data_IF_846189715996
#
_entry.id   IF_846189715996
#
_cell.length_a   1.000
_cell.length_b   1.000
_cell.length_c   1.000
_cell.angle_alpha   90.00
_cell.angle_beta   90.00
_cell.angle_gamma   90.00
#
_symmetry.space_group_name_H-M   'P 1'
#
loop_
_entity.id
_entity.type
_entity.pdbx_description
1 polymer ?
#
# COMPACT_ATOMS: atom_id res chain seq x y z
N UNK A 1 9.57 15.52 27.87
CA UNK A 1 8.27 16.33 29.66
C UNK A 1 7.00 16.15 28.63
N UNK A 2 6.54 16.19 27.76
CA UNK A 2 5.07 15.54 26.81
C UNK A 2 4.51 14.54 26.79
N UNK A 3 5.76 13.07 27.37
CA UNK A 3 5.29 11.98 27.19
C UNK A 3 4.40 11.14 28.56
N UNK A 4 4.31 11.43 29.31
CA UNK A 4 3.92 11.54 30.86
C UNK A 4 2.09 12.05 30.66
N UNK A 5 1.76 13.29 29.79
CA UNK A 5 0.39 13.64 29.51
C UNK A 5 0.08 13.13 28.49
N UNK A 6 0.59 12.87 28.24
CA UNK A 6 -0.12 11.98 26.61
C UNK A 6 -0.39 10.92 27.07
N UNK A 7 0.47 9.83 27.92
CA UNK A 7 -0.45 8.75 28.59
C UNK A 7 -1.42 8.52 29.95
N UNK A 8 -1.59 9.83 30.16
CA UNK A 8 -2.39 10.14 31.45
C UNK A 8 -3.85 10.59 30.52
N UNK A 9 -3.72 11.13 29.22
CA UNK A 9 -5.07 10.90 28.72
C UNK A 9 -5.82 9.54 28.02
N UNK A 10 -4.92 8.94 27.83
CA UNK A 10 -5.26 7.43 27.28
C UNK A 10 -6.04 6.37 27.94
N UNK A 11 -5.86 7.17 29.58
CA UNK A 11 -6.24 6.48 30.72
C UNK A 11 -7.82 7.07 31.16
N UNK A 12 -8.05 7.99 30.74
CA UNK A 12 -9.11 8.66 30.95
C UNK A 12 -10.40 8.02 30.16
N UNK A 13 -11.14 7.44 30.70
CA UNK A 13 -12.78 7.09 29.86
C UNK A 13 -13.46 8.50 29.90
N UNK A 14 -14.13 8.40 28.61
CA UNK A 14 -15.37 9.27 28.29
C UNK A 14 -15.84 9.57 29.44
N UNK A 15 -16.23 10.79 29.85
CA UNK A 15 -17.34 11.02 30.76
C UNK A 15 -18.47 10.83 30.29
N UNK A 16 -19.82 10.62 30.91
CA UNK A 16 -20.89 10.83 29.94
C UNK A 16 -21.46 11.95 28.92
N UNK A 17 -20.77 12.85 29.65
CA UNK A 17 -20.65 14.70 28.71
C UNK A 17 -20.19 14.46 27.33
N UNK A 18 -19.01 13.84 27.50
CA UNK A 18 -18.13 13.46 26.32
C UNK A 18 -18.88 12.10 25.36
N UNK A 19 -19.35 11.28 26.26
CA UNK A 19 -19.95 10.11 25.26
C UNK A 19 -21.43 10.78 24.52
N UNK A 20 -21.86 11.60 25.17
CA UNK A 20 -23.15 12.22 24.65
C UNK A 20 -23.26 13.47 23.22
N UNK A 21 -22.11 13.23 23.13
CA UNK A 21 -21.14 14.24 21.90
C UNK A 21 -22.26 15.07 21.64
N UNK A 22 -21.98 15.93 20.26
CA UNK A 22 -22.27 16.87 20.09
C UNK A 22 -23.49 16.80 18.87
N UNK A 23 -24.71 17.33 18.90
CA UNK A 23 -24.66 16.98 17.42
C UNK A 23 -24.96 18.25 16.75
N UNK A 24 -24.11 18.10 15.46
CA UNK A 24 -23.46 19.56 14.55
C UNK A 24 -24.82 19.59 13.78
N UNK A 25 -25.25 20.69 13.55
CA UNK A 25 -26.39 21.19 12.60
C UNK A 25 -25.53 20.64 10.91
N UNK A 26 -27.04 20.66 10.36
CA UNK A 26 -26.36 20.14 8.62
C UNK A 26 -25.68 21.03 8.13
N UNK A 27 -25.82 22.56 8.51
CA UNK A 27 -25.50 23.45 7.77
C UNK A 27 -24.02 24.04 8.46
N UNK A 28 -23.44 23.22 9.07
CA UNK A 28 -22.25 23.63 10.30
C UNK A 28 -20.95 22.09 9.97
N UNK A 29 -22.21 21.24 9.64
CA UNK A 29 -21.55 19.86 9.13
C UNK A 29 -21.42 19.29 7.35
N UNK A 30 -21.48 20.70 7.15
CA UNK A 30 -20.72 20.18 5.32
C UNK A 30 -19.61 20.37 5.33
N UNK A 31 -19.39 19.71 4.20
CA UNK A 31 -18.48 19.53 3.62
C UNK A 31 -17.92 20.99 2.54
N UNK A 32 -16.70 21.87 3.01
CA UNK A 32 -16.45 23.16 2.14
C UNK A 32 -16.82 22.56 0.50
N UNK A 33 -17.80 22.97 -0.14
CA UNK A 33 -17.80 22.66 -1.84
C UNK A 33 -16.84 22.06 -2.42
N UNK A 34 -16.54 20.93 -2.45
CA UNK A 34 -15.14 20.10 -2.64
C UNK A 34 -13.93 20.94 -2.91
N UNK A 35 -13.21 21.44 -2.33
CA UNK A 35 -12.32 21.83 -2.76
C UNK A 35 -11.65 21.07 -3.63
N UNK A 36 -11.09 21.57 -5.09
CA UNK A 36 -10.84 21.20 -5.66
C UNK A 36 -9.36 20.11 -5.76
N UNK A 37 -8.93 19.36 -4.68
CA UNK A 37 -7.95 19.07 -3.81
C UNK A 37 -8.15 18.21 -3.97
N UNK A 38 -6.99 16.72 -4.30
CA UNK A 38 -7.03 15.65 -4.54
C UNK A 38 -5.93 15.31 -3.78
N UNK A 39 -6.66 14.59 -2.66
CA UNK A 39 -5.85 13.96 -1.41
C UNK A 39 -5.05 12.79 -1.61
N UNK A 40 -4.07 12.26 -1.14
CA UNK A 40 -3.67 10.89 -1.06
C UNK A 40 -2.88 11.26 0.73
N UNK A 41 -3.33 9.90 1.49
CA UNK A 41 -2.51 10.18 2.73
C UNK A 41 -1.14 8.97 2.62
N UNK A 42 -0.03 9.01 3.00
CA UNK A 42 1.02 8.24 2.82
C UNK A 42 1.39 7.61 3.88
N UNK A 43 2.37 7.12 4.34
CA UNK A 43 3.50 6.42 5.20
C UNK A 43 4.62 5.26 4.61
N UNK A 44 5.57 5.71 5.38
CA UNK A 44 6.67 4.93 4.91
C UNK A 44 6.93 3.91 5.44
N UNK A 45 6.80 2.32 5.14
CA UNK A 45 7.31 1.38 5.91
C UNK A 45 8.78 1.02 6.16
N UNK A 46 8.89 1.47 7.16
CA UNK A 46 10.32 1.65 7.38
C UNK A 46 10.23 1.75 9.36
N UNK A 47 10.71 0.71 10.02
CA UNK A 47 11.47 1.00 11.63
C UNK A 47 12.35 2.26 11.55
N UNK A 48 12.84 3.20 10.61
CA UNK A 48 13.72 4.10 10.78
C UNK A 48 13.38 5.20 10.97
N UNK A 49 13.59 6.67 11.44
CA UNK A 49 13.04 7.98 11.19
C UNK A 49 13.79 7.95 9.99
N UNK A 50 12.86 8.81 9.35
CA UNK A 50 13.22 9.97 7.98
C UNK A 50 13.30 11.29 8.62
N UNK A 51 13.76 12.28 7.32
CA UNK A 51 13.35 13.50 7.74
C UNK A 51 12.65 14.02 6.58
N UNK A 52 11.41 14.60 7.22
CA UNK A 52 10.48 15.33 6.27
C UNK A 52 10.73 16.09 4.75
N UNK A 53 11.52 16.73 5.29
CA UNK A 53 12.09 17.94 3.96
C UNK A 53 12.55 17.27 2.95
N UNK A 54 13.48 16.16 3.39
CA UNK A 54 14.22 15.12 2.63
C UNK A 54 13.21 14.52 1.85
N UNK A 55 12.41 13.81 2.30
CA UNK A 55 11.15 12.95 1.44
C UNK A 55 10.24 13.75 0.83
N UNK A 56 9.89 15.02 1.47
CA UNK A 56 8.96 15.97 0.30
C UNK A 56 9.95 16.65 -0.45
N UNK A 57 10.57 16.42 -0.67
CA UNK A 57 11.91 17.10 -1.93
C UNK A 57 12.21 16.27 -2.98
N UNK A 58 12.03 14.47 -2.48
CA UNK A 58 12.20 13.79 -3.01
C UNK A 58 10.80 13.10 -3.64
N UNK A 59 9.63 13.34 -2.98
CA UNK A 59 8.84 13.20 -3.79
C UNK A 59 8.29 14.14 -4.96
N UNK A 60 8.36 15.25 -4.42
CA UNK A 60 8.03 16.45 -5.36
C UNK A 60 9.03 16.10 -6.75
N UNK A 61 10.04 16.14 -6.98
CA UNK A 61 11.08 15.49 -7.86
C UNK A 61 10.31 14.10 -8.69
N UNK A 62 10.01 12.74 -7.82
CA UNK A 62 9.90 11.43 -8.77
C UNK A 62 8.02 11.96 -9.12
N UNK A 63 7.36 12.55 -8.34
CA UNK A 63 5.79 12.63 -9.10
C UNK A 63 5.87 13.58 -9.91
N UNK A 64 6.63 14.46 -9.90
CA UNK A 64 7.01 15.99 -10.86
C UNK A 64 5.76 16.30 -10.88
N UNK A 65 4.44 16.86 -10.01
CA UNK A 65 3.20 17.07 -10.72
C UNK A 65 3.40 18.68 -11.48
N UNK A 66 2.25 18.28 -12.70
CA UNK A 66 1.87 19.53 -13.50
C UNK A 66 1.70 20.62 -13.18
N UNK A 67 0.67 20.47 -11.85
CA UNK A 67 -0.05 21.87 -10.94
C UNK A 67 0.35 22.31 -9.68
N UNK A 68 1.55 21.38 -9.40
CA UNK A 68 1.60 21.50 -8.18
C UNK A 68 1.50 20.43 -6.84
N UNK A 69 2.21 20.33 -5.71
CA UNK A 69 1.73 19.40 -4.42
C UNK A 69 2.16 19.93 -3.21
N UNK A 70 1.41 20.37 -2.47
CA UNK A 70 1.28 20.37 -0.89
C UNK A 70 1.40 19.04 -0.14
N UNK A 71 2.53 19.30 0.44
CA UNK A 71 3.26 18.38 1.22
C UNK A 71 2.64 18.56 3.27
N UNK A 72 2.24 17.93 3.94
CA UNK A 72 1.70 17.96 5.51
C UNK A 72 2.15 16.76 6.09
N UNK A 73 3.06 17.11 7.03
CA UNK A 73 3.12 15.99 8.23
C UNK A 73 1.90 15.80 9.15
N UNK A 74 1.02 14.93 9.24
CA UNK A 74 0.19 14.44 9.76
C UNK A 74 0.76 13.36 11.34
N UNK A 75 -0.17 12.72 12.09
CA UNK A 75 0.11 12.34 13.34
C UNK A 75 1.24 11.22 13.10
N UNK A 76 1.96 10.66 13.83
CA UNK A 76 2.55 9.61 13.98
C UNK A 76 3.71 9.72 12.40
N UNK A 77 3.65 8.81 11.39
CA UNK A 77 4.73 8.26 10.57
C UNK A 77 3.87 8.44 8.94
N UNK A 78 2.64 9.46 9.20
CA UNK A 78 2.11 9.59 8.32
C UNK A 78 2.40 10.78 7.76
N UNK A 79 1.72 11.34 6.41
CA UNK A 79 2.15 12.32 5.84
C UNK A 79 0.82 12.36 4.54
N UNK A 80 0.26 13.77 4.47
CA UNK A 80 -0.61 14.07 4.05
C UNK A 80 -0.21 14.91 2.66
N UNK A 81 -0.94 15.06 1.20
CA UNK A 81 -0.28 15.07 -0.23
C UNK A 81 -1.31 15.69 -0.73
N UNK A 82 -1.35 17.03 -0.92
CA UNK A 82 -2.60 17.73 -1.92
C UNK A 82 -2.16 17.74 -3.45
N UNK A 83 -2.53 17.19 -4.24
CA UNK A 83 -2.23 17.75 -5.40
C UNK A 83 -3.18 18.53 -6.00
N UNK A 84 -3.01 19.66 -7.15
CA UNK A 84 -3.49 20.83 -7.78
C UNK A 84 -4.35 20.18 -8.90
N UNK A 85 -4.32 18.62 -9.29
CA UNK A 85 -4.90 18.20 -10.47
C UNK A 85 -5.18 16.74 -9.87
N UNK A 86 -6.22 16.38 -10.95
CA UNK A 86 -6.75 14.64 -10.18
C UNK A 86 -5.77 13.76 -11.24
N UNK A 87 -5.67 14.20 -12.54
CA UNK A 87 -4.25 13.69 -13.00
C UNK A 87 -3.22 13.26 -12.77
N UNK A 88 -2.62 14.31 -11.80
CA UNK A 88 -1.74 13.86 -11.34
C UNK A 88 -1.25 12.90 -10.09
N UNK A 89 -2.88 13.14 -9.18
CA UNK A 89 -2.69 12.44 -8.43
C UNK A 89 -2.65 10.86 -9.00
N UNK A 90 -3.48 10.34 -9.92
CA UNK A 90 -4.03 9.47 -10.24
C UNK A 90 -2.81 8.68 -10.90
N UNK A 91 -1.97 9.41 -11.76
CA UNK A 91 -0.37 9.13 -12.13
C UNK A 91 0.18 8.46 -10.92
N UNK A 92 0.11 8.96 -9.95
CA UNK A 92 1.60 8.68 -8.86
C UNK A 92 0.66 7.05 -8.43
N UNK A 93 -0.59 7.39 -8.38
CA UNK A 93 -1.26 5.68 -7.72
C UNK A 93 -1.26 4.79 -8.43
N UNK A 94 -1.30 4.66 -9.88
CA UNK A 94 -1.10 3.76 -10.98
C UNK A 94 0.32 3.30 -11.00
N UNK A 95 1.18 4.13 -10.99
CA UNK A 95 2.69 3.99 -10.97
C UNK A 95 3.27 3.48 -9.79
N UNK A 96 2.03 2.86 -8.78
CA UNK A 96 3.13 2.42 -7.61
C UNK A 96 3.55 1.00 -7.90
N UNK A 97 4.74 0.06 -7.32
CA UNK A 97 5.21 0.70 -6.34
C UNK A 97 5.92 1.98 -6.12
N UNK A 98 6.13 2.89 -4.81
CA UNK A 98 7.12 3.97 -4.77
C UNK A 98 7.96 3.61 -3.41
N UNK A 99 9.34 4.58 -3.73
CA UNK A 99 10.38 3.93 -2.60
C UNK A 99 10.86 5.07 -2.02
N UNK A 100 11.18 5.28 -1.00
CA UNK A 100 12.35 5.97 -0.40
C UNK A 100 13.62 5.60 0.08
N UNK A 101 14.61 5.92 -0.50
CA UNK A 101 16.08 5.19 0.37
C UNK A 101 15.40 3.79 0.56
N UNK A 102 14.89 3.31 -0.43
CA UNK A 102 14.96 1.72 -0.93
C UNK A 102 13.54 1.08 0.80
N UNK A 103 12.78 1.92 1.19
CA UNK A 103 11.30 1.69 1.73
C UNK A 103 10.41 1.85 0.99
N UNK A 104 9.71 1.18 1.21
CA UNK A 104 8.29 1.13 0.70
C UNK A 104 7.17 2.24 0.54
N UNK A 105 6.99 3.00 0.22
CA UNK A 105 6.03 4.07 0.23
C UNK A 105 4.55 3.75 0.00
N UNK A 106 3.94 3.34 0.95
CA UNK A 106 2.36 3.17 1.19
C UNK A 106 1.51 4.62 0.98
N UNK A 107 0.56 4.42 -0.05
CA UNK A 107 -0.36 5.79 -0.64
C UNK A 107 -1.67 5.36 -0.38
N UNK A 108 -2.82 5.37 -0.26
CA UNK A 108 -3.98 5.53 -0.33
C UNK A 108 -4.71 7.31 -0.50
N UNK A 109 -5.23 6.78 -1.97
CA UNK A 109 -6.81 8.28 -1.94
C UNK A 109 -7.25 8.39 -1.10
N UNK A 110 -7.58 9.74 -0.36
CA UNK A 110 -8.55 9.91 0.95
C UNK A 110 -9.34 10.74 0.15
N UNK A 111 -10.86 10.56 0.61
CA UNK A 111 -12.24 11.39 0.16
C UNK A 111 -12.53 12.57 0.88
N UNK A 112 -13.13 13.62 0.52
CA UNK A 112 -13.30 14.97 1.39
C UNK A 112 -13.72 14.33 2.82
N UNK A 113 -14.61 13.31 2.85
CA UNK A 113 -15.29 13.00 4.43
C UNK A 113 -14.26 11.93 5.47
N UNK A 114 -13.05 11.68 4.84
CA UNK A 114 -12.69 10.42 4.97
C UNK A 114 -11.01 11.62 6.54
N UNK A 115 -11.31 10.59 7.43
CA UNK A 115 -9.99 11.39 8.31
C UNK A 115 -9.02 10.82 8.05
N UNK A 116 -7.95 11.15 7.32
CA UNK A 116 -6.50 10.42 6.90
C UNK A 116 -5.62 9.62 8.11
N UNK A 117 -5.79 10.12 9.13
CA UNK A 117 -5.96 9.40 9.96
C UNK A 117 -5.86 8.35 10.26
N UNK A 118 -6.78 7.67 10.37
CA UNK A 118 -7.58 6.46 10.08
C UNK A 118 -7.99 5.73 8.85
N UNK A 119 -6.96 5.94 7.72
CA UNK A 119 -6.90 5.37 6.61
C UNK A 119 -6.51 4.50 6.39
N UNK A 120 -6.87 3.20 6.58
CA UNK A 120 -5.85 1.83 6.19
C UNK A 120 -4.59 1.73 5.15
N UNK A 121 -3.08 1.90 5.37
CA UNK A 121 -2.18 1.81 4.58
C UNK A 121 -1.74 0.71 5.37
N UNK A 122 -2.21 -0.76 4.65
CA UNK A 122 -1.98 -2.35 5.20
C UNK A 122 -1.65 -2.58 3.56
N UNK A 123 -2.09 -2.05 2.58
CA UNK A 123 -2.29 -2.29 1.19
C UNK A 123 -1.11 -1.72 0.29
N UNK A 124 -0.57 -1.88 -0.77
CA UNK A 124 0.17 -1.06 -1.72
C UNK A 124 0.09 -2.31 -2.89
N UNK A 125 -0.03 -1.12 -3.94
CA UNK A 125 -0.06 -2.23 -5.52
C UNK A 125 1.17 -2.48 -6.03
N UNK A 126 1.43 -3.64 -6.30
CA UNK A 126 2.37 -4.49 -7.15
C UNK A 126 2.31 -4.75 -8.52
N UNK A 127 2.68 -4.61 -9.29
CA UNK A 127 2.61 -5.25 -10.45
C UNK A 127 4.02 -6.81 -10.43
N UNK A 128 2.81 -7.85 -10.77
CA UNK A 128 3.63 -8.96 -10.37
C UNK A 128 3.24 -10.21 -11.59
N UNK A 129 4.84 -10.64 -11.95
CA UNK A 129 4.67 -11.56 -13.34
C UNK A 129 4.47 -12.76 -12.82
N UNK A 130 3.19 -13.45 -13.42
CA UNK A 130 3.14 -14.60 -12.91
C UNK A 130 3.62 -15.91 -14.24
N UNK A 131 4.37 -16.70 -13.86
CA UNK A 131 5.25 -17.08 -14.55
C UNK A 131 4.82 -18.97 -14.57
N UNK A 132 4.79 -19.51 -15.27
CA UNK A 132 4.68 -21.09 -16.00
C UNK A 132 3.59 -21.60 -15.62
N UNK A 133 2.54 -20.86 -16.17
CA UNK A 133 1.29 -20.65 -16.69
C UNK A 133 1.65 -21.38 -18.21
N UNK A 134 0.54 -23.11 -18.24
CA UNK A 134 0.03 -23.10 -19.95
C UNK A 134 -0.44 -21.93 -20.87
N UNK A 135 0.65 -21.74 -22.19
CA UNK A 135 -0.11 -20.69 -23.06
C UNK A 135 -1.49 -20.89 -23.29
N UNK A 136 -2.49 -21.78 -23.13
CA UNK A 136 -3.81 -21.63 -23.27
C UNK A 136 -5.01 -21.47 -21.90
N UNK A 137 -3.89 -21.50 -20.79
CA UNK A 137 -4.09 -20.69 -19.26
C UNK A 137 -3.84 -19.40 -18.59
N UNK A 138 -3.48 -18.48 -19.75
CA UNK A 138 -3.33 -17.41 -19.14
C UNK A 138 -5.00 -16.14 -19.65
N UNK A 139 -5.81 -16.34 -18.76
CA UNK A 139 -6.94 -16.03 -18.91
C UNK A 139 -7.21 -14.89 -18.32
N UNK A 140 -8.07 -13.66 -18.11
CA UNK A 140 -8.56 -12.85 -17.58
C UNK A 140 -9.21 -13.69 -15.70
N UNK A 141 -9.71 -14.83 -15.47
CA UNK A 141 -10.20 -15.80 -14.82
C UNK A 141 -9.39 -16.44 -13.95
N UNK A 142 -8.09 -17.03 -14.35
CA UNK A 142 -7.07 -17.57 -14.29
C UNK A 142 -6.43 -16.17 -13.36
N UNK A 143 -5.90 -15.18 -14.45
CA UNK A 143 -5.13 -14.14 -13.59
C UNK A 143 -6.12 -14.00 -12.38
N UNK A 144 -7.44 -13.19 -12.13
CA UNK A 144 -7.72 -12.61 -10.87
C UNK A 144 -8.08 -13.69 -10.18
N UNK A 145 -8.29 -14.86 -10.41
CA UNK A 145 -8.05 -16.14 -9.13
C UNK A 145 -6.92 -16.56 -8.79
N UNK A 146 -5.81 -16.58 -9.20
CA UNK A 146 -4.26 -16.34 -8.74
C UNK A 146 -4.06 -14.90 -7.99
N UNK A 147 -4.78 -13.94 -8.86
CA UNK A 147 -4.26 -12.43 -8.33
C UNK A 147 -4.97 -12.67 -6.43
N UNK A 148 -5.88 -12.80 -6.47
CA UNK A 148 -6.67 -12.56 -5.40
C UNK A 148 -5.90 -13.78 -4.54
N UNK A 149 -5.59 -15.03 -4.51
CA UNK A 149 -4.42 -15.60 -3.77
C UNK A 149 -3.58 -14.53 -3.02
N UNK A 150 -2.62 -13.85 -4.23
CA UNK A 150 -1.66 -13.12 -4.02
C UNK A 150 -2.01 -11.71 -2.79
N UNK A 151 -3.21 -11.44 -2.91
CA UNK A 151 -3.52 -10.33 -2.54
C UNK A 151 -4.98 -9.65 -2.69
N UNK A 152 -5.16 -7.97 -3.40
CA UNK A 152 -6.81 -7.94 -3.85
C UNK A 152 -6.35 -7.87 -5.21
N UNK A 153 -6.61 -8.97 -6.43
CA UNK A 153 -6.63 -8.67 -7.81
C UNK A 153 -7.34 -7.10 -8.57
N UNK A 154 -6.20 -6.77 -9.14
CA UNK A 154 -6.84 -5.30 -10.05
C UNK A 154 -7.08 -5.00 -11.26
N UNK A 155 -5.93 -5.86 -11.82
CA UNK A 155 -6.13 -5.87 -13.44
C UNK A 155 -4.77 -6.70 -14.38
N UNK A 156 -5.03 -7.23 -15.64
CA UNK A 156 -4.39 -8.12 -16.15
C UNK A 156 -3.76 -7.43 -17.33
N UNK A 157 -2.56 -7.45 -17.93
CA UNK A 157 -2.49 -7.35 -19.11
C UNK A 157 -2.30 -8.59 -20.02
N UNK A 158 -4.05 -7.87 -20.64
CA UNK A 158 -4.35 -8.98 -21.68
C UNK A 158 -4.25 -8.06 -22.98
N UNK A 159 -4.54 -9.15 -23.89
CA UNK A 159 -5.67 -8.77 -25.32
C UNK A 159 -6.64 -8.32 -25.34
N UNK A 160 -7.65 -7.83 -26.61
CA UNK A 160 -9.05 -7.75 -26.64
C UNK A 160 -9.56 -8.94 -26.59
N UNK A 161 -9.41 -10.23 -26.71
CA UNK A 161 -10.03 -11.48 -25.95
C UNK A 161 -9.84 -12.00 -24.94
N UNK A 162 -9.04 -11.33 -23.83
CA UNK A 162 -8.83 -11.36 -22.45
C UNK A 162 -8.03 -12.43 -22.07
N UNK A 163 -6.41 -12.49 -23.04
CA UNK A 163 -5.93 -13.63 -23.51
C UNK A 163 -4.93 -12.88 -22.98
N UNK A 164 -3.27 -13.49 -22.01
CA UNK A 164 -2.26 -13.20 -22.82
C UNK A 164 -1.66 -14.16 -22.83
N UNK A 165 -0.27 -14.08 -23.75
CA UNK A 165 0.29 -15.00 -24.79
C UNK A 165 1.81 -14.60 -24.07
N UNK A 166 2.60 -15.74 -23.98
CA UNK A 166 3.96 -15.57 -23.99
C UNK A 166 4.60 -16.30 -22.69
N UNK A 167 5.67 -15.79 -21.88
CA UNK A 167 6.28 -16.93 -20.74
C UNK A 167 5.76 -16.44 -19.24
N UNK A 168 5.31 -15.81 -19.39
CA UNK A 168 4.39 -14.85 -18.05
C UNK A 168 2.93 -13.50 -18.60
N UNK A 169 2.32 -13.58 -17.46
CA UNK A 169 1.30 -12.65 -17.30
C UNK A 169 1.35 -11.65 -16.58
N UNK A 170 1.42 -10.31 -16.83
CA UNK A 170 1.56 -9.32 -16.12
C UNK A 170 0.41 -8.65 -15.50
N UNK A 171 0.05 -9.03 -13.92
CA UNK A 171 -1.33 -8.29 -13.27
C UNK A 171 -0.67 -7.63 -12.47
N UNK A 172 -1.58 -6.78 -11.80
CA UNK A 172 -1.54 -5.51 -10.73
C UNK A 172 -2.34 -6.17 -9.57
N UNK A 173 -1.62 -6.04 -8.34
CA UNK A 173 -2.48 -6.88 -7.22
C UNK A 173 -1.89 -5.67 -5.85
N UNK A 174 -2.98 -5.53 -5.31
CA UNK A 174 -2.87 -4.51 -3.79
C UNK A 174 -2.38 -5.79 -2.57
N UNK A 175 -1.06 -5.38 -2.57
CA UNK A 175 -0.83 -6.61 -1.53
C UNK A 175 -0.73 -6.33 -0.11
N UNK A 176 -1.09 -7.05 0.81
CA UNK A 176 -0.83 -6.70 2.17
C UNK A 176 0.56 -7.33 3.13
N UNK A 177 1.16 -5.62 3.09
CA UNK A 177 2.40 -5.32 3.42
C UNK A 177 3.05 -6.14 4.59
N UNK A 178 2.01 -6.52 5.38
CA UNK A 178 2.47 -6.98 6.96
C UNK A 178 2.63 -8.52 6.84
N UNK A 179 2.18 -9.25 5.53
CA UNK A 179 2.74 -10.67 5.25
C UNK A 179 3.73 -11.05 4.31
N UNK A 180 4.52 -12.17 4.70
CA UNK A 180 5.11 -12.54 3.51
C UNK A 180 4.87 -12.50 2.14
N UNK A 181 5.72 -12.11 1.10
CA UNK A 181 5.58 -12.06 0.08
C UNK A 181 5.56 -13.62 -0.57
N UNK A 182 4.43 -13.85 -1.20
CA UNK A 182 4.49 -15.42 -1.63
C UNK A 182 4.87 -15.61 -2.93
N UNK A 183 6.21 -16.49 -3.43
CA UNK A 183 6.66 -16.67 -4.33
C UNK A 183 6.36 -17.60 -5.18
N UNK A 184 5.95 -18.37 -5.25
CA UNK A 184 5.39 -19.87 -5.80
C UNK A 184 4.01 -20.41 -5.03
N UNK A 185 3.38 -21.30 -6.07
CA UNK A 185 2.35 -21.24 -5.71
C UNK A 185 2.17 -22.96 -6.50
N UNK A 186 1.79 -23.97 -5.93
CA UNK A 186 1.35 -25.02 -6.72
C UNK A 186 -0.05 -24.88 -6.87
N UNK A 187 -0.52 -25.55 -7.96
CA UNK A 187 -1.75 -25.49 -8.67
C UNK A 187 -2.65 -26.41 -8.70
N UNK A 188 -3.18 -27.29 -8.45
CA UNK A 188 -3.94 -28.78 -8.86
C UNK A 188 -4.98 -28.22 -9.21
N UNK A 189 -4.98 -29.38 -10.15
CA UNK A 189 -6.54 -29.26 -11.08
C UNK A 189 -7.28 -30.63 -10.47
N UNK A 190 -8.41 -30.70 -10.67
CA UNK A 190 -9.58 -31.46 -10.08
C UNK A 190 -8.94 -32.99 -10.70
N UNK A 191 -8.65 -32.70 -12.22
CA UNK A 191 -7.42 -33.89 -13.03
C UNK A 191 -6.70 -34.42 -12.16
N UNK A 192 -6.04 -34.14 -11.49
CA UNK A 192 -4.96 -34.51 -10.12
C UNK A 192 -3.51 -33.43 -11.20
N UNK A 193 -3.68 -32.72 -12.27
CA UNK A 193 -2.29 -32.30 -12.91
C UNK A 193 -1.92 -31.38 -11.85
N UNK A 194 -0.41 -31.15 -11.48
CA UNK A 194 0.29 -30.15 -11.00
C UNK A 194 1.26 -29.26 -11.56
N UNK A 195 0.95 -28.22 -11.28
CA UNK A 195 1.56 -27.20 -12.43
C UNK A 195 2.38 -25.98 -11.20
N UNK A 196 3.17 -25.61 -11.04
CA UNK A 196 4.05 -24.30 -10.18
C UNK A 196 4.47 -23.45 -10.79
N UNK A 197 3.64 -23.07 -10.44
CA UNK A 197 3.60 -21.36 -10.67
C UNK A 197 4.76 -20.50 -9.92
N UNK A 198 5.54 -19.39 -10.17
CA UNK A 198 6.40 -18.07 -9.91
C UNK A 198 5.83 -16.73 -9.89
N UNK A 199 6.13 -16.71 -9.11
CA UNK A 199 6.15 -15.04 -9.17
C UNK A 199 7.17 -13.91 -8.93
N UNK A 200 7.12 -12.96 -10.11
CA UNK A 200 8.33 -12.41 -9.84
C UNK A 200 7.89 -10.76 -9.45
N UNK A 201 7.87 -9.67 -8.71
CA UNK A 201 7.54 -8.01 -7.87
C UNK A 201 8.08 -7.46 -8.79
N UNK A 202 7.42 -6.52 -9.71
CA UNK A 202 8.45 -5.41 -10.15
C UNK A 202 8.84 -4.37 -9.17
N UNK A 203 9.72 -3.73 -9.40
CA UNK A 203 10.38 -2.38 -8.19
C UNK A 203 9.92 -3.18 -7.15
N UNK A 204 10.31 -4.14 -6.68
CA UNK A 204 10.45 -4.60 -5.08
C UNK A 204 11.46 -3.84 -4.36
N UNK A 205 11.12 -2.83 -3.14
CA UNK A 205 11.82 -2.46 -2.44
C UNK A 205 12.74 -3.30 -1.09
N UNK A 206 13.14 -3.17 -0.25
CA UNK A 206 13.84 -3.69 0.81
C UNK A 206 13.28 -4.89 1.47
N UNK A 207 13.11 -5.99 1.26
CA UNK A 207 12.33 -6.99 1.60
C UNK A 207 13.26 -7.72 2.67
N UNK A 208 12.66 -8.68 3.84
CA UNK A 208 13.86 -9.28 4.48
C UNK A 208 13.18 -10.73 4.12
N UNK A 209 14.85 -11.20 3.46
CA UNK A 209 14.89 -12.77 2.94
C UNK A 209 14.50 -14.02 3.86
N UNK A 210 14.99 -13.51 5.02
CA UNK A 210 14.77 -14.82 6.18
C UNK A 210 12.77 -15.01 6.67
N UNK A 211 11.96 -13.50 6.77
CA UNK A 211 10.85 -13.99 7.06
C UNK A 211 10.17 -13.55 5.73
N UNK A 212 10.44 -13.07 4.34
CA UNK A 212 9.72 -12.55 3.28
C UNK A 212 8.54 -11.73 3.30
N UNK A 213 9.02 -10.87 4.64
CA UNK A 213 7.84 -9.55 4.97
C UNK A 213 8.85 -8.47 4.18
N UNK A 214 8.11 -7.60 4.02
CA UNK A 214 8.41 -6.00 3.63
C UNK A 214 8.87 -5.45 5.00
N UNK A 215 9.52 -3.63 4.77
CA UNK A 215 9.93 -3.04 5.45
C UNK A 215 11.07 -3.66 6.61
N UNK A 216 11.94 -4.67 6.17
CA UNK A 216 13.28 -4.69 7.61
C UNK A 216 13.75 -5.50 6.39
N UNK A 217 15.11 -5.19 6.76
CA UNK A 217 16.65 -6.68 5.69
C UNK A 217 16.04 -7.65 7.54
N UNK A 218 16.91 -8.89 6.88
CA UNK A 218 17.32 -10.06 7.60
C UNK A 218 17.99 -9.60 8.99
N UNK A 219 18.84 -8.96 8.92
CA UNK A 219 19.29 -8.88 9.97
C UNK A 219 18.76 -7.74 11.36
N UNK A 220 17.64 -7.33 10.66
CA UNK A 220 16.79 -6.68 11.69
C UNK A 220 15.48 -7.71 11.69
N UNK A 221 15.27 -8.59 11.54
CA UNK A 221 14.45 -9.39 11.50
C UNK A 221 14.54 -10.08 12.68
N UNK A 222 13.07 -9.80 13.68
CA UNK A 222 12.81 -10.10 14.95
C UNK A 222 12.99 -12.05 14.82
N UNK A 223 12.23 -12.51 14.02
CA UNK A 223 12.03 -13.82 14.01
C UNK A 223 13.61 -14.58 13.78
N UNK A 224 14.68 -14.01 13.63
CA UNK A 224 15.59 -14.25 13.40
C UNK A 224 16.77 -14.85 14.66
N UNK A 225 16.23 -13.72 15.32
CA UNK A 225 16.56 -13.88 17.13
C UNK A 225 15.91 -14.40 18.14
N UNK A 226 14.64 -15.11 17.69
CA UNK A 226 13.49 -15.86 18.44
C UNK A 226 13.64 -17.63 18.22
N UNK A 227 14.62 -18.13 16.98
CA UNK A 227 14.36 -19.26 17.05
C UNK A 227 15.65 -20.05 16.95
N UNK A 228 16.28 -19.53 18.55
CA UNK A 228 17.26 -19.95 19.29
C UNK A 228 18.58 -20.66 19.07
N UNK A 229 18.85 -20.55 17.74
CA UNK A 229 20.12 -20.33 17.08
C UNK A 229 21.64 -19.86 17.17
N UNK A 230 22.10 -19.89 18.76
CA UNK A 230 23.26 -19.27 19.35
C UNK A 230 23.73 -20.39 20.19
#
# INVERSE_FOLDING_TARGET
MDSDLDRLGVALSLTEEEESGLVVPAGLWHAEPISRSFYIVGRLLSTKPFHPEALQSTLRAAFNPGKGLDFKMIEGDRFLLRFFHPLDRDRVLVRCPWAYDKHLLILAPVNPTDNPSLVDLNFCDFHVHIHGLPLGKMSKEVCSYIGNKLGRFKEADLDKEGMAWGSSVRIRVAIDVNKPLTRALKIRTILGDEQLVTFTYERLPNFCYYCGCLGHLSRQCELQFSDGFF
#
